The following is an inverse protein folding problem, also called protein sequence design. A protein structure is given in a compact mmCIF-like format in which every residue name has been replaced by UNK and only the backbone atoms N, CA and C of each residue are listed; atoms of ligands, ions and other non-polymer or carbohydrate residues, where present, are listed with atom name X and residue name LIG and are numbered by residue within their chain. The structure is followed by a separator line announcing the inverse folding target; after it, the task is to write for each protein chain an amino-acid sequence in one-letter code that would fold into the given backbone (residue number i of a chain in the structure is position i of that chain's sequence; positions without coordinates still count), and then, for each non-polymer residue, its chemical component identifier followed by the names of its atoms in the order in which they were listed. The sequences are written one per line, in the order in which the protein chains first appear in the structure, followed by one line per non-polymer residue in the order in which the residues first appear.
data_IF_580713468608
#
_entry.id   IF_580713468608
#
_cell.length_a   1.000
_cell.length_b   1.000
_cell.length_c   1.000
_cell.angle_alpha   90.00
_cell.angle_beta   90.00
_cell.angle_gamma   90.00
#
_symmetry.space_group_name_H-M   'P 1'
#
loop_
_entity.id
_entity.type
_entity.pdbx_description
1 polymer ?
#
# COMPACT_ATOMS: atom_id res chain seq x y z
N UNK A 1 7.88 -25.06 13.60
CA UNK A 1 8.24 -23.87 14.83
C UNK A 1 7.57 -22.27 13.73
N UNK A 2 6.48 -21.62 14.28
CA UNK A 2 6.21 -20.27 13.79
C UNK A 2 7.68 -19.24 14.24
N UNK A 3 8.45 -18.91 12.99
CA UNK A 3 9.62 -17.73 13.08
C UNK A 3 8.56 -16.45 13.77
N UNK A 4 8.32 -16.72 14.85
CA UNK A 4 7.78 -15.31 15.32
C UNK A 4 7.78 -13.62 14.52
N UNK A 5 9.21 -13.27 14.76
CA UNK A 5 9.84 -12.02 13.57
C UNK A 5 9.60 -12.26 12.36
N UNK A 6 9.50 -13.26 11.73
CA UNK A 6 9.77 -13.24 10.29
C UNK A 6 8.27 -13.55 9.89
N UNK A 7 7.68 -14.16 10.31
CA UNK A 7 5.94 -14.38 10.26
C UNK A 7 5.50 -12.79 10.44
N UNK A 8 6.01 -12.17 11.40
CA UNK A 8 5.22 -10.62 11.76
C UNK A 8 4.45 -9.92 10.50
N UNK A 9 3.84 -9.49 10.24
CA UNK A 9 3.05 -8.85 9.11
C UNK A 9 4.29 -7.66 8.43
N UNK A 10 4.65 -6.89 9.46
CA UNK A 10 5.91 -6.08 9.31
C UNK A 10 7.01 -6.32 8.52
N UNK A 11 7.28 -7.56 7.92
CA UNK A 11 8.20 -8.73 7.55
C UNK A 11 7.75 -9.34 6.55
N UNK A 12 6.65 -9.99 6.83
CA UNK A 12 5.76 -10.95 5.94
C UNK A 12 5.40 -10.32 4.70
N UNK A 13 4.49 -9.24 5.04
CA UNK A 13 3.60 -8.90 4.45
C UNK A 13 4.06 -7.04 3.33
N UNK A 14 3.55 -7.48 2.29
CA UNK A 14 3.72 -5.86 1.45
C UNK A 14 2.81 -5.55 0.52
N UNK A 15 2.20 -4.37 0.26
CA UNK A 15 1.20 -3.53 -0.52
C UNK A 15 1.60 -3.30 -1.87
N UNK A 16 1.05 -4.05 -2.94
CA UNK A 16 1.30 -3.28 -4.28
C UNK A 16 -0.18 -2.96 -5.37
N UNK A 17 0.48 -2.29 -5.93
CA UNK A 17 -0.93 -1.71 -6.88
C UNK A 17 -1.30 -3.09 -8.16
N UNK A 18 -2.31 -3.04 -8.17
CA UNK A 18 -2.68 -4.42 -8.90
C UNK A 18 -3.96 -3.81 -10.42
N UNK A 19 -4.72 -3.06 -9.74
CA UNK A 19 -5.28 -2.69 -10.94
C UNK A 19 -6.20 -1.26 -10.53
N UNK A 20 -6.38 -0.38 -11.31
CA UNK A 20 -7.35 0.93 -10.99
C UNK A 20 -9.05 0.97 -11.77
N UNK A 21 -9.80 1.21 -11.30
CA UNK A 21 -11.19 1.46 -12.06
C UNK A 21 -11.31 2.49 -12.88
N UNK A 22 -10.21 3.27 -12.84
CA UNK A 22 -10.06 4.44 -13.26
C UNK A 22 -9.31 3.77 -14.62
N UNK A 23 -9.55 3.83 -15.76
CA UNK A 23 -9.04 3.64 -17.16
C UNK A 23 -8.14 4.82 -17.63
N UNK A 24 -8.71 6.07 -17.20
CA UNK A 24 -7.33 6.98 -17.62
C UNK A 24 -6.26 6.87 -16.71
N UNK A 25 -6.69 6.69 -15.14
CA UNK A 25 -5.40 6.76 -14.48
C UNK A 25 -5.34 5.41 -13.76
N UNK A 26 -4.69 4.21 -14.51
CA UNK A 26 -4.47 2.81 -14.79
C UNK A 26 -2.81 2.62 -14.69
N UNK A 27 -2.29 2.97 -14.88
CA UNK A 27 -0.75 2.92 -15.24
C UNK A 27 -0.34 2.83 -13.73
N UNK A 28 0.50 1.93 -13.34
CA UNK A 28 1.69 1.43 -12.17
C UNK A 28 2.38 3.03 -12.02
N UNK A 29 2.37 3.68 -11.12
CA UNK A 29 3.99 4.19 -10.42
C UNK A 29 4.49 3.60 -9.26
N UNK A 30 5.82 4.27 -9.17
CA UNK A 30 6.30 3.67 -8.10
C UNK A 30 6.46 4.61 -7.09
N UNK A 31 5.25 5.42 -6.58
CA UNK A 31 5.11 6.21 -5.33
C UNK A 31 5.18 5.13 -4.35
N UNK A 32 5.62 5.46 -3.29
CA UNK A 32 5.68 5.08 -2.10
C UNK A 32 6.23 3.29 -2.30
N UNK A 33 7.28 2.85 -3.09
CA UNK A 33 7.45 1.99 -3.50
C UNK A 33 6.27 1.02 -4.10
N UNK A 34 5.01 1.26 -4.42
CA UNK A 34 3.20 0.60 -4.75
C UNK A 34 4.02 -0.28 -5.83
N UNK A 35 4.88 -0.09 -7.14
CA UNK A 35 5.06 -0.99 -8.11
C UNK A 35 5.42 -2.10 -7.34
N UNK A 36 6.69 -2.38 -6.30
CA UNK A 36 7.26 -3.57 -6.15
C UNK A 36 7.14 -4.34 -4.72
N UNK A 37 6.60 -3.43 -3.78
CA UNK A 37 6.09 -3.47 -2.73
C UNK A 37 5.89 -2.27 -1.76
N UNK A 38 5.31 -1.43 -1.19
CA UNK A 38 5.37 -0.50 0.49
C UNK A 38 5.04 -1.53 1.58
N UNK A 39 6.19 -0.74 2.25
CA UNK A 39 5.86 -1.88 3.24
C UNK A 39 4.51 -1.22 4.32
N UNK A 40 4.46 -2.35 5.19
CA UNK A 40 3.42 -2.08 6.16
C UNK A 40 4.08 -1.37 7.37
N UNK A 41 3.38 -0.86 8.02
CA UNK A 41 3.87 0.10 9.39
C UNK A 41 2.27 0.24 10.06
N UNK A 42 3.31 -0.18 11.87
CA UNK A 42 2.25 -0.22 12.79
C UNK A 42 1.66 1.05 13.21
N UNK A 43 0.32 1.16 12.87
CA UNK A 43 -0.20 3.07 13.58
C UNK A 43 -0.04 2.61 14.78
N UNK A 44 -0.09 1.53 15.59
CA UNK A 44 -0.17 1.60 17.24
C UNK A 44 -1.84 1.86 17.32
N UNK A 45 -2.65 1.12 16.82
CA UNK A 45 -4.13 1.31 17.03
C UNK A 45 -4.46 -0.25 16.71
N UNK A 46 -5.40 -0.59 17.84
CA UNK A 46 -5.86 -2.12 18.24
C UNK A 46 -7.59 -1.65 18.07
N UNK A 47 -8.38 -2.50 17.44
CA UNK A 47 -9.63 -2.85 17.45
C UNK A 47 -9.74 -3.75 18.08
N UNK A 48 -10.40 -3.62 19.50
CA UNK A 48 -11.23 -4.64 20.13
C UNK A 48 -12.28 -4.41 21.17
N UNK A 49 -12.75 -5.69 20.59
CA UNK A 49 -14.47 -6.35 20.85
C UNK A 49 -14.43 -7.34 21.42
N UNK A 50 -15.59 -8.23 22.20
CA UNK A 50 -15.56 -9.05 23.26
C UNK A 50 -15.30 -10.05 22.70
N UNK A 51 -15.11 -10.62 21.22
CA UNK A 51 -14.76 -12.00 20.42
C UNK A 51 -13.90 -11.18 19.68
N UNK A 52 -13.34 -9.98 19.56
CA UNK A 52 -12.26 -9.74 17.94
C UNK A 52 -11.30 -8.91 18.53
N UNK A 53 -10.40 -9.09 18.49
CA UNK A 53 -9.12 -8.68 17.98
C UNK A 53 -8.70 -8.00 16.67
N UNK A 54 -8.24 -6.98 16.68
CA UNK A 54 -7.54 -6.36 15.21
C UNK A 54 -6.39 -5.11 15.10
N UNK A 55 -5.09 -5.65 14.75
CA UNK A 55 -4.10 -4.89 14.55
C UNK A 55 -3.87 -3.95 13.65
N UNK A 56 -4.17 -2.38 13.78
CA UNK A 56 -4.25 -1.76 12.53
C UNK A 56 -2.41 -1.51 11.94
N UNK A 57 -2.37 -1.87 10.27
CA UNK A 57 -1.48 -1.38 9.57
C UNK A 57 -1.74 -0.99 8.40
N UNK A 58 -0.65 0.12 8.13
CA UNK A 58 -1.14 0.60 6.78
C UNK A 58 0.18 1.04 6.21
N UNK A 59 0.09 1.00 4.68
CA UNK A 59 1.32 1.39 3.96
C UNK A 59 1.10 3.36 3.69
N UNK A 60 2.03 3.67 2.76
CA UNK A 60 2.12 4.93 2.82
C UNK A 60 1.03 5.12 1.44
N UNK A 61 0.70 5.88 0.95
CA UNK A 61 -0.07 6.24 -0.09
C UNK A 61 -0.04 5.90 -1.84
N UNK A 62 -0.47 4.95 -2.14
CA UNK A 62 -0.28 4.05 -3.60
C UNK A 62 -0.39 5.26 -4.72
N UNK A 63 0.03 5.40 -5.78
CA UNK A 63 -0.50 6.09 -6.65
C UNK A 63 -0.73 5.52 -8.08
N UNK A 64 -1.77 5.24 -8.50
CA UNK A 64 -1.75 5.28 -10.14
C UNK A 64 -1.46 6.59 -10.93
N UNK A 65 -0.79 6.38 -12.38
CA UNK A 65 -0.55 7.45 -12.74
C UNK A 65 -1.12 7.39 -13.99
N UNK A 66 -1.71 8.55 -14.55
CA UNK A 66 -2.26 8.56 -16.14
C UNK A 66 -1.44 7.99 -16.83
N UNK A 67 -2.82 7.69 -18.09
CA UNK A 67 -2.12 6.92 -19.22
C UNK A 67 -1.48 8.25 -20.63
N UNK A 68 -2.11 8.80 -20.12
CA UNK A 68 -1.31 10.91 -20.50
C UNK A 68 -0.72 11.61 -19.98
N UNK A 69 0.20 12.17 -20.05
CA UNK A 69 0.68 13.13 -19.50
C UNK A 69 1.17 14.13 -19.92
N UNK A 70 0.77 15.25 -20.84
CA UNK A 70 0.78 16.42 -21.50
C UNK A 70 1.86 17.10 -20.83
N UNK A 71 2.89 17.42 -21.19
CA UNK A 71 3.76 18.68 -20.80
C UNK A 71 3.04 20.00 -20.69
N UNK A 72 2.63 20.31 -19.45
CA UNK A 72 2.31 21.70 -19.48
C UNK A 72 3.57 22.52 -19.54
N UNK A 73 3.31 23.15 -21.10
CA UNK A 73 3.93 24.35 -21.72
C UNK A 73 3.44 25.43 -20.72
N UNK A 74 4.17 25.50 -19.61
CA UNK A 74 4.14 27.36 -18.88
C UNK A 74 4.58 28.27 -19.75
N UNK A 75 3.76 29.39 -21.06
CA UNK A 75 4.40 30.52 -21.31
C UNK A 75 4.49 31.48 -20.30
#
# INVERSE_FOLDING_TARGET
MSHVLLDHPLQACKVKLVSSPDAKCSLLSNVNYGMYGSPLRFEKKMLRSENYEAVIYAAGPLAFRPNHCPPTTHY
#
